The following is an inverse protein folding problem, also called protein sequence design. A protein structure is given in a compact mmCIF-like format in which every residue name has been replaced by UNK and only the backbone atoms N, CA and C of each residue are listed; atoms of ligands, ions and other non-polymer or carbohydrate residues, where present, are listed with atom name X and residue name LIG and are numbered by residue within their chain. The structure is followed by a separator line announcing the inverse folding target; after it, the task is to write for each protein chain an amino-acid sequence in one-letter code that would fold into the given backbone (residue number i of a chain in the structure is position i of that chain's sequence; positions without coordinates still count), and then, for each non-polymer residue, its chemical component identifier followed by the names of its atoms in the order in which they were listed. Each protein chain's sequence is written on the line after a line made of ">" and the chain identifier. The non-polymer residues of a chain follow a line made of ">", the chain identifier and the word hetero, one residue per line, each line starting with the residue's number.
data_IF_141822336312
#
_entry.id   IF_141822336312
#
_cell.length_a   1.000
_cell.length_b   1.000
_cell.length_c   1.000
_cell.angle_alpha   90.00
_cell.angle_beta   90.00
_cell.angle_gamma   90.00
#
_symmetry.space_group_name_H-M   'P 1'
#
loop_
_entity.id
_entity.type
_entity.pdbx_description
1 polymer ?
#
# COMPACT_ATOMS: atom_id res chain seq x y z
N UNK A 1 -0.90 10.78 18.46
CA UNK A 1 -1.65 11.02 17.60
C UNK A 1 -2.07 9.87 17.03
N UNK A 2 -3.21 9.79 16.44
CA UNK A 2 -4.45 8.18 15.84
C UNK A 2 -3.79 8.37 15.06
N UNK A 3 -4.10 7.24 14.03
CA UNK A 3 -3.53 6.77 12.28
C UNK A 3 -4.51 7.80 11.83
N UNK A 4 -5.90 7.78 12.05
CA UNK A 4 -6.41 8.51 11.32
C UNK A 4 -6.17 9.93 11.36
N UNK A 5 -5.50 10.72 12.33
CA UNK A 5 -5.65 12.18 12.40
C UNK A 5 -4.53 12.08 11.20
N UNK A 6 -3.40 11.21 10.56
CA UNK A 6 -2.26 11.04 10.05
C UNK A 6 -2.82 10.50 8.83
N UNK A 7 -3.39 10.06 8.10
CA UNK A 7 -3.84 9.00 7.44
C UNK A 7 -3.90 10.03 5.54
N UNK A 8 -3.82 9.24 4.61
CA UNK A 8 -4.87 10.25 3.52
C UNK A 8 -6.05 9.48 3.78
N UNK A 9 -7.00 10.19 3.42
CA UNK A 9 -8.16 9.51 3.37
C UNK A 9 -9.34 9.44 2.51
N UNK A 10 -8.81 9.86 1.22
CA UNK A 10 -9.46 9.72 -0.09
C UNK A 10 -8.21 8.93 -0.90
N UNK A 11 -8.56 7.98 -0.56
CA UNK A 11 -7.84 6.76 -1.38
C UNK A 11 -8.59 6.10 -2.56
N UNK A 12 -7.31 5.83 -3.60
CA UNK A 12 -7.95 5.21 -4.67
C UNK A 12 -8.12 4.15 -4.64
N UNK A 13 -9.31 3.14 -4.68
CA UNK A 13 -9.25 1.56 -4.61
C UNK A 13 -10.06 1.11 -6.30
N UNK A 14 -9.34 0.03 -6.33
CA UNK A 14 -9.75 -0.79 -7.55
C UNK A 14 -10.35 -1.98 -7.13
N UNK A 15 -11.73 -2.25 -8.02
CA UNK A 15 -12.33 -3.68 -7.95
C UNK A 15 -11.84 -4.70 -8.30
N UNK A 16 -11.75 -5.91 -7.27
CA UNK A 16 -10.89 -7.05 -7.38
C UNK A 16 -11.18 -8.02 -8.70
N UNK A 17 -12.16 -7.52 -9.79
CA UNK A 17 -12.50 -7.38 -11.29
C UNK A 17 -11.61 -7.07 -11.62
N UNK A 18 -11.07 -6.27 -11.75
CA UNK A 18 -10.73 -5.24 -12.60
C UNK A 18 -9.28 -6.00 -13.37
N UNK A 19 -9.24 -5.31 -14.44
CA UNK A 19 -7.63 -6.16 -14.89
C UNK A 19 -6.36 -5.23 -14.78
N UNK A 20 -5.19 -5.77 -14.85
CA UNK A 20 -3.76 -5.20 -14.78
C UNK A 20 -3.63 -4.06 -15.84
N UNK A 21 -4.36 -4.23 -16.90
CA UNK A 21 -4.64 -2.81 -17.64
C UNK A 21 -5.18 -1.75 -16.92
N UNK A 22 -6.75 -1.66 -16.14
CA UNK A 22 -7.16 -0.95 -15.85
C UNK A 22 -6.36 -0.21 -14.25
N UNK A 23 -5.67 -1.30 -13.71
CA UNK A 23 -5.02 -0.60 -12.56
C UNK A 23 -3.41 0.02 -13.58
N UNK A 24 -2.78 -0.38 -14.21
CA UNK A 24 -1.77 0.32 -15.27
C UNK A 24 -2.20 1.95 -15.09
N UNK A 25 -3.04 2.00 -16.05
CA UNK A 25 -3.90 3.07 -16.25
C UNK A 25 -4.33 4.16 -15.05
N UNK A 26 -4.67 3.81 -14.27
CA UNK A 26 -5.24 4.08 -13.00
C UNK A 26 -3.52 5.11 -12.44
N UNK A 27 -2.78 3.72 -12.49
CA UNK A 27 -1.33 4.18 -11.74
C UNK A 27 -0.74 6.15 -13.00
N UNK A 28 -0.76 5.37 -14.12
CA UNK A 28 0.06 6.34 -15.28
C UNK A 28 -1.23 7.97 -14.54
N UNK A 29 -2.48 7.41 -14.98
CA UNK A 29 -3.84 8.89 -14.70
C UNK A 29 -3.28 9.61 -13.71
N UNK A 30 -3.31 9.11 -12.34
CA UNK A 30 -3.28 9.35 -11.14
C UNK A 30 -1.66 9.52 -10.67
N UNK A 31 -0.90 9.43 -11.26
CA UNK A 31 1.04 9.75 -10.84
C UNK A 31 0.78 8.42 -9.57
N UNK A 32 0.07 7.23 -9.14
CA UNK A 32 0.31 6.16 -7.90
C UNK A 32 0.95 5.05 -8.98
N UNK A 33 1.46 4.24 -7.58
CA UNK A 33 2.05 3.18 -7.87
C UNK A 33 1.41 2.40 -6.85
N UNK A 34 0.27 2.49 -6.26
CA UNK A 34 -0.38 1.57 -4.94
C UNK A 34 -1.46 1.84 -4.96
N UNK A 35 -2.14 0.35 -5.16
CA UNK A 35 -3.96 0.48 -5.33
C UNK A 35 -4.37 -0.52 -4.31
N UNK A 36 -5.09 -0.73 -2.94
CA UNK A 36 -5.92 -1.33 -2.68
C UNK A 36 -6.95 -1.47 -3.68
N UNK A 37 -7.20 -3.04 -3.28
CA UNK A 37 -8.24 -3.63 -3.86
C UNK A 37 -9.19 -4.45 -3.04
N UNK A 38 -10.43 -4.27 -3.53
CA UNK A 38 -11.63 -4.05 -2.85
C UNK A 38 -12.32 -4.99 -3.30
N UNK A 39 -13.46 -6.02 -2.60
CA UNK A 39 -14.34 -6.69 -3.24
C UNK A 39 -16.09 -5.92 -3.23
N UNK A 40 -17.18 -6.47 -3.95
CA UNK A 40 -18.33 -5.93 -3.51
C UNK A 40 -18.62 -5.13 -2.95
N UNK A 41 -18.58 -5.91 -1.60
CA UNK A 41 -19.01 -4.92 -0.40
C UNK A 41 -18.02 -4.37 0.15
N UNK A 42 -16.75 -3.76 -0.89
CA UNK A 42 -16.05 -2.43 -0.33
C UNK A 42 -14.68 -3.14 0.55
N UNK A 43 -14.60 -4.32 1.38
CA UNK A 43 -13.99 -4.96 1.84
C UNK A 43 -12.36 -5.15 1.10
N UNK A 44 -11.28 -4.95 2.03
CA UNK A 44 -9.73 -4.88 1.42
C UNK A 44 -9.76 -6.46 1.03
N UNK A 45 -9.34 -7.22 0.19
CA UNK A 45 -8.68 -8.54 -0.82
C UNK A 45 -7.17 -8.62 -0.88
N UNK A 46 -7.09 -7.05 -1.47
CA UNK A 46 -5.63 -7.33 -1.50
C UNK A 46 -4.87 -5.89 -1.76
N UNK A 47 -3.42 -5.81 -2.25
CA UNK A 47 -2.93 -4.37 -2.63
C UNK A 47 -2.14 -4.89 -4.16
N UNK A 48 -2.08 -3.75 -4.72
CA UNK A 48 -1.16 -4.24 -6.06
C UNK A 48 -0.40 -2.62 -6.11
N UNK A 49 0.40 -2.80 -6.76
CA UNK A 49 1.72 -2.02 -6.50
C UNK A 49 2.45 -2.46 -8.39
N UNK A 50 3.03 -1.06 -8.31
CA UNK A 50 3.27 -1.31 -9.64
C UNK A 50 4.92 -1.90 -9.90
N UNK A 51 5.37 -2.45 -9.27
CA UNK A 51 6.14 -3.63 -8.85
C UNK A 51 5.62 -4.84 -8.42
N UNK A 52 4.70 -5.68 -8.39
CA UNK A 52 3.92 -6.54 -8.86
C UNK A 52 3.49 -6.71 -10.24
N UNK A 53 3.15 -5.41 -11.06
CA UNK A 53 2.74 -5.46 -12.43
C UNK A 53 4.32 -5.53 -12.99
N UNK A 54 5.39 -4.82 -12.80
CA UNK A 54 6.63 -5.71 -13.38
C UNK A 54 7.18 -6.76 -12.85
N UNK A 55 7.20 -7.38 -12.14
CA UNK A 55 7.60 -8.43 -11.55
C UNK A 55 6.43 -9.96 -11.76
N UNK A 56 5.09 -9.43 -11.63
CA UNK A 56 4.29 -10.43 -11.51
C UNK A 56 3.42 -10.60 -12.96
N UNK A 57 3.81 -9.92 -14.38
CA UNK A 57 2.79 -9.80 -14.73
C UNK A 57 3.53 -9.87 -16.14
N UNK A 58 4.85 -8.39 -15.96
CA UNK A 58 5.81 -8.24 -17.28
C UNK A 58 6.64 -9.11 -17.57
N UNK A 59 7.26 -9.48 -16.17
CA UNK A 59 8.45 -10.76 -16.23
C UNK A 59 7.97 -12.12 -16.13
N UNK A 60 6.59 -12.28 -16.13
CA UNK A 60 5.80 -13.82 -16.13
C UNK A 60 5.28 -13.88 -17.39
N UNK A 61 5.36 -12.69 -18.45
CA UNK A 61 5.00 -12.72 -20.06
C UNK A 61 3.35 -13.02 -19.68
N UNK A 62 2.72 -12.46 -19.02
CA UNK A 62 1.38 -12.14 -18.66
C UNK A 62 1.05 -10.94 -19.32
N UNK A 63 -0.34 -11.04 -20.49
CA UNK A 63 -0.70 -10.36 -20.95
C UNK A 63 -1.17 -9.09 -19.84
N UNK A 64 -2.20 -7.63 -20.34
CA UNK A 64 -2.94 -6.36 -19.43
C UNK A 64 -4.02 -6.95 -19.70
N UNK A 65 -4.86 -7.94 -20.22
CA UNK A 65 -6.20 -8.62 -19.33
C UNK A 65 -6.15 -9.39 -18.19
N UNK A 66 -5.03 -9.98 -17.48
CA UNK A 66 -5.02 -10.41 -16.31
C UNK A 66 -6.02 -9.54 -15.47
N UNK A 67 -6.70 -10.74 -14.63
CA UNK A 67 -7.76 -9.76 -13.60
C UNK A 67 -6.70 -9.60 -12.70
N UNK A 68 -6.73 -8.47 -11.60
CA UNK A 68 -5.97 -8.03 -10.42
C UNK A 68 -5.57 -8.87 -9.31
N UNK A 69 -6.50 -9.99 -8.90
CA UNK A 69 -6.70 -10.93 -8.19
C UNK A 69 -5.47 -11.96 -8.35
N UNK A 70 -5.37 -12.06 -9.54
CA UNK A 70 -4.18 -12.91 -9.87
C UNK A 70 -2.92 -12.60 -9.80
N UNK A 71 -2.06 -11.73 -9.49
CA UNK A 71 -1.35 -10.91 -9.11
C UNK A 71 -1.19 -10.03 -7.93
N UNK A 72 -2.12 -9.77 -7.23
CA UNK A 72 -2.32 -8.69 -6.09
C UNK A 72 -1.09 -9.57 -5.01
N UNK A 73 -0.81 -8.76 -4.12
CA UNK A 73 -0.74 -9.28 -2.98
C UNK A 73 -1.50 -9.47 -2.02
N UNK A 74 -1.83 -10.36 -1.09
CA UNK A 74 -3.46 -10.71 -0.49
C UNK A 74 -2.88 -10.75 1.02
N UNK A 75 -1.69 -10.65 1.48
CA UNK A 75 -1.26 -11.42 2.65
C UNK A 75 -0.69 -9.38 3.30
N UNK A 76 -1.84 -8.80 3.12
CA UNK A 76 -1.61 -7.28 3.59
C UNK A 76 -1.51 -7.13 5.24
N UNK A 77 -0.56 -6.51 5.39
CA UNK A 77 -0.45 -5.93 6.62
C UNK A 77 -0.96 -4.27 6.93
N UNK A 78 -2.20 -4.28 7.94
CA UNK A 78 -2.77 -3.10 7.62
C UNK A 78 -2.94 -2.80 9.52
N UNK A 79 -3.66 -1.09 9.36
CA UNK A 79 -4.03 -1.15 11.16
C UNK A 79 -4.97 -0.76 11.05
N UNK A 80 -5.78 -0.14 12.05
CA UNK A 80 -6.85 0.37 12.49
C UNK A 80 -6.92 1.72 12.47
N UNK A 81 -7.80 2.56 11.98
CA UNK A 81 -7.41 4.13 11.66
C UNK A 81 -7.03 4.85 13.25
N UNK A 82 -7.97 3.93 14.31
CA UNK A 82 -8.15 4.26 15.80
C UNK A 82 -6.60 3.99 16.73
N UNK A 83 -5.84 3.11 15.67
CA UNK A 83 -4.58 2.81 16.25
C UNK A 83 -3.71 3.87 16.60
N UNK A 84 -2.87 4.27 17.81
CA UNK A 84 -1.65 5.07 17.20
C UNK A 84 -0.58 5.03 16.63
N UNK A 85 -0.11 6.08 16.00
CA UNK A 85 0.96 6.50 14.73
C UNK A 85 1.81 5.28 14.99
N UNK A 86 2.39 5.37 16.40
CA UNK A 86 3.65 4.41 16.80
C UNK A 86 3.17 3.32 16.59
N UNK A 87 2.02 2.56 16.18
CA UNK A 87 1.67 1.07 15.99
C UNK A 87 2.37 1.25 14.46
N UNK A 88 1.86 1.78 13.38
CA UNK A 88 1.62 2.07 12.04
C UNK A 88 3.28 2.30 11.68
N UNK A 89 4.23 3.35 12.68
CA UNK A 89 5.64 3.13 12.70
C UNK A 89 6.17 1.72 12.58
N UNK A 90 5.45 0.91 13.56
CA UNK A 90 6.48 -0.41 13.96
C UNK A 90 5.82 -1.30 12.75
N UNK A 91 4.87 -1.38 12.58
CA UNK A 91 4.49 -2.15 11.20
C UNK A 91 4.94 -2.23 9.97
N UNK A 92 5.34 -0.59 9.42
CA UNK A 92 5.84 -0.37 8.31
C UNK A 92 8.14 -0.95 8.43
N UNK A 93 8.31 -0.57 10.03
CA UNK A 93 9.47 -0.94 10.09
C UNK A 93 9.88 -2.12 9.84
N UNK A 94 8.99 -3.27 10.86
CA UNK A 94 9.30 -4.77 10.69
C UNK A 94 8.68 -4.93 9.40
N UNK A 95 8.08 -4.90 9.01
CA UNK A 95 7.34 -5.29 7.74
C UNK A 95 8.47 -4.80 6.04
N UNK A 96 9.17 -3.75 6.16
CA UNK A 96 9.50 -2.68 5.58
C UNK A 96 9.03 -2.05 4.18
N UNK A 97 7.59 -1.35 4.71
CA UNK A 97 7.07 -1.12 3.91
C UNK A 97 6.74 0.59 4.13
N UNK A 98 6.50 0.86 2.74
CA UNK A 98 6.75 2.75 2.10
C UNK A 98 5.47 3.14 2.14
N UNK A 99 3.77 2.04 2.43
CA UNK A 99 2.92 2.27 2.92
C UNK A 99 1.87 1.46 3.45
N UNK A 100 0.73 1.81 4.11
CA UNK A 100 -0.23 0.93 5.36
C UNK A 100 -1.31 1.30 5.09
N UNK A 101 -2.17 0.50 5.11
CA UNK A 101 -3.85 0.97 4.59
C UNK A 101 -4.48 0.50 5.88
N UNK A 102 -5.06 1.42 6.35
CA UNK A 102 -5.87 1.75 7.86
C UNK A 102 -7.14 1.30 7.27
N UNK A 103 -7.43 -0.22 7.72
CA UNK A 103 -9.04 -0.73 7.78
C UNK A 103 -9.87 -0.85 8.84
N UNK A 104 -10.92 -0.12 8.95
CA UNK A 104 -11.90 -0.09 9.80
C UNK A 104 -12.30 -1.76 10.38
N UNK A 105 -12.93 -1.22 11.74
CA UNK A 105 -13.48 -2.85 12.20
C UNK A 105 -14.76 -3.38 11.20
N UNK A 106 -14.89 -2.96 10.24
CA UNK A 106 -15.89 -3.50 9.38
C UNK A 106 -15.05 -4.37 8.02
N UNK A 107 -14.03 -4.04 7.83
CA UNK A 107 -13.23 -4.28 6.80
C UNK A 107 -12.75 -3.54 5.65
N UNK A 108 -13.36 -2.44 5.71
CA UNK A 108 -13.48 -1.13 4.84
C UNK A 108 -12.28 -0.56 4.91
N UNK A 109 -11.32 -0.34 3.67
CA UNK A 109 -10.45 0.60 3.59
C UNK A 109 -10.91 2.36 3.92
N UNK A 110 -10.01 2.98 5.21
CA UNK A 110 -10.15 4.04 5.52
C UNK A 110 -9.53 5.16 5.18
N UNK A 111 -8.14 4.61 5.23
CA UNK A 111 -6.96 5.32 4.43
C UNK A 111 -5.85 4.70 4.60
N UNK A 112 -5.18 5.41 3.80
CA UNK A 112 -3.34 4.87 3.76
C UNK A 112 -2.53 5.75 4.45
N UNK A 113 -1.65 5.56 4.81
CA UNK A 113 -0.42 6.07 6.03
C UNK A 113 0.53 5.88 4.81
N UNK A 114 1.47 7.08 4.53
CA UNK A 114 3.17 6.75 3.66
C UNK A 114 3.98 7.30 5.09
N UNK A 115 5.21 6.63 4.71
CA UNK A 115 7.05 7.04 5.06
C UNK A 115 6.66 8.92 5.32
N UNK A 116 6.38 9.39 3.88
CA UNK A 116 5.97 10.65 3.66
C UNK A 116 5.12 11.56 5.19
N UNK A 117 4.34 10.89 5.35
CA UNK A 117 2.85 11.27 6.23
C UNK A 117 3.72 11.24 7.25
N UNK A 118 4.58 9.78 7.65
CA UNK A 118 5.24 9.69 9.31
C UNK A 118 6.24 10.60 9.19
N UNK A 119 7.63 10.72 8.36
CA UNK A 119 8.35 12.24 8.39
C UNK A 119 7.68 13.33 8.72
N UNK A 120 6.53 13.58 8.35
CA UNK A 120 6.25 14.92 7.94
C UNK A 120 5.85 15.18 9.79
N UNK A 121 5.01 13.94 10.72
CA UNK A 121 4.63 13.95 11.74
C UNK A 121 5.50 14.21 12.38
N UNK A 122 6.56 12.68 12.57
CA UNK A 122 7.71 12.78 13.67
C UNK A 122 9.24 13.25 13.71
N UNK A 123 9.78 13.44 14.91
CA UNK A 123 11.18 14.06 15.16
C UNK A 123 11.83 13.24 13.86
N UNK A 124 13.23 14.08 13.53
CA UNK A 124 14.40 13.37 12.67
C UNK A 124 14.79 11.96 13.45
N UNK A 125 14.68 11.80 14.20
CA UNK A 125 15.37 10.66 14.76
C UNK A 125 14.65 9.48 14.56
N UNK A 126 13.45 9.29 14.60
CA UNK A 126 12.68 8.07 15.00
C UNK A 126 12.11 8.05 13.69
N UNK A 127 11.55 9.38 12.08
CA UNK A 127 11.65 9.11 10.79
C UNK A 127 12.89 8.41 10.40
N UNK A 128 13.90 8.80 10.80
CA UNK A 128 14.79 8.71 10.31
C UNK A 128 15.45 7.28 10.26
N UNK A 129 15.26 6.33 11.28
CA UNK A 129 15.06 4.78 11.47
C UNK A 129 14.23 4.32 10.71
N UNK A 130 12.97 4.74 10.46
CA UNK A 130 12.29 3.87 9.56
C UNK A 130 12.12 4.16 8.26
N UNK A 131 12.53 5.06 7.79
CA UNK A 131 13.18 5.47 6.81
C UNK A 131 14.62 4.42 5.56
N UNK A 132 15.50 4.80 6.70
CA UNK A 132 16.71 4.04 6.87
C UNK A 132 16.21 2.28 6.89
N UNK A 133 15.32 1.56 7.50
CA UNK A 133 14.91 0.40 7.86
C UNK A 133 14.52 0.00 6.29
N UNK A 134 13.72 0.56 5.30
CA UNK A 134 12.93 0.80 4.52
C UNK A 134 13.81 0.55 2.97
N UNK A 135 14.38 1.89 2.95
CA UNK A 135 15.55 1.76 2.39
C UNK A 135 16.94 1.17 2.15
N UNK A 136 17.08 0.25 3.04
CA UNK A 136 17.72 -1.13 3.17
C UNK A 136 17.23 -2.06 2.47
N UNK A 137 15.70 -2.18 2.71
CA UNK A 137 14.91 -3.82 2.09
C UNK A 137 14.72 -2.92 0.66
N UNK A 138 14.91 -1.57 -0.02
CA UNK A 138 14.72 -1.73 -1.43
C UNK A 138 16.08 -1.44 -2.40
N UNK A 139 17.04 -0.63 -1.23
CA UNK A 139 18.92 -0.98 -1.79
C UNK A 139 19.05 -2.61 -2.43
N UNK A 140 18.68 -3.42 -1.40
CA UNK A 140 18.66 -5.15 -2.03
C UNK A 140 18.12 -5.34 -3.29
N UNK A 141 16.68 -4.71 -3.16
CA UNK A 141 16.00 -5.15 -4.70
C UNK A 141 16.71 -4.62 -5.86
N UNK A 142 17.03 -3.91 -5.85
CA UNK A 142 17.75 -2.99 -7.04
C UNK A 142 18.96 -3.35 -7.64
N UNK A 143 19.41 -4.29 -6.85
CA UNK A 143 20.45 -5.32 -7.36
C UNK A 143 20.18 -5.95 -8.47
#
# INVERSE_FOLDING_TARGET
>A
MRCDELMTSEVELLDVRATVRDAARRMRDLNIGFLPIVDDGGQLVGVLTDRDIAVRVVAENHGPGVAVDQVMTEDVITCDPEDDVERAEALMRVNQLSRLVCVDETGQVAGVISLSDIAQYEDETRAGEVIADVTAREGHIHH
#
